data_IF_626353927275
#
_entry.id   IF_626353927275
#
_cell.length_a   1.000
_cell.length_b   1.000
_cell.length_c   1.000
_cell.angle_alpha   90.00
_cell.angle_beta   90.00
_cell.angle_gamma   90.00
#
_symmetry.space_group_name_H-M   'P 1'
#
loop_
_entity.id
_entity.type
_entity.pdbx_description
1 polymer ?
#
# COMPACT_ATOMS: atom_id res chain seq x y z
N UNK A 1 3.35 -28.12 -47.42
CA UNK A 1 3.96 -27.61 -46.37
C UNK A 1 2.87 -27.58 -45.20
N UNK A 2 2.79 -28.73 -43.80
CA UNK A 2 2.17 -28.44 -43.25
C UNK A 2 2.55 -27.69 -41.83
N UNK A 3 1.83 -27.01 -41.45
CA UNK A 3 2.90 -26.05 -39.84
C UNK A 3 2.15 -26.80 -38.69
N UNK A 4 3.66 -27.19 -38.41
CA UNK A 4 3.22 -27.79 -36.93
C UNK A 4 2.56 -26.73 -36.19
N UNK A 5 1.32 -27.16 -35.53
CA UNK A 5 0.87 -26.65 -34.58
C UNK A 5 1.61 -26.46 -33.19
N UNK A 6 1.45 -25.47 -32.49
CA UNK A 6 2.39 -25.57 -31.52
C UNK A 6 1.32 -26.01 -30.36
N UNK A 7 1.58 -27.41 -29.36
CA UNK A 7 0.86 -27.58 -28.41
C UNK A 7 1.01 -26.56 -27.44
N UNK A 8 -0.54 -26.30 -27.11
CA UNK A 8 -0.47 -26.09 -26.20
C UNK A 8 -0.24 -26.34 -24.34
N UNK A 9 0.67 -25.58 -23.97
CA UNK A 9 0.89 -26.37 -22.73
C UNK A 9 0.19 -25.77 -21.21
N UNK A 10 -0.44 -25.70 -20.79
CA UNK A 10 -0.70 -25.33 -19.22
C UNK A 10 -0.04 -25.09 -18.21
N UNK A 11 1.06 -23.73 -18.23
CA UNK A 11 2.13 -23.67 -17.55
C UNK A 11 2.06 -23.26 -15.98
N UNK A 12 1.74 -24.24 -14.88
CA UNK A 12 1.28 -23.82 -13.79
C UNK A 12 1.33 -22.08 -13.01
N UNK A 13 0.95 -22.28 -12.11
CA UNK A 13 1.17 -20.29 -11.83
C UNK A 13 2.33 -20.52 -10.85
N UNK A 14 3.66 -20.08 -11.56
CA UNK A 14 4.77 -19.53 -10.48
C UNK A 14 5.19 -18.39 -9.62
N UNK A 15 4.54 -18.31 -8.72
CA UNK A 15 4.92 -17.24 -8.02
C UNK A 15 5.91 -16.69 -7.23
N UNK A 16 7.29 -15.76 -8.01
CA UNK A 16 8.16 -15.71 -7.66
C UNK A 16 8.32 -14.53 -6.89
N UNK A 17 9.41 -14.45 -6.09
CA UNK A 17 10.00 -13.52 -5.09
C UNK A 17 10.19 -12.41 -5.59
N UNK A 18 9.57 -11.23 -6.32
CA UNK A 18 10.53 -10.37 -6.34
C UNK A 18 11.30 -9.12 -5.18
N UNK A 19 12.49 -9.14 -5.08
CA UNK A 19 13.41 -8.53 -4.06
C UNK A 19 13.28 -7.23 -4.80
N UNK A 20 12.72 -6.11 -3.95
CA UNK A 20 12.57 -4.79 -3.70
C UNK A 20 14.02 -4.79 -3.50
N UNK A 21 14.42 -3.31 -4.41
CA UNK A 21 15.82 -2.67 -4.09
C UNK A 21 15.70 -1.80 -2.57
N UNK A 22 16.30 -1.85 -1.76
CA UNK A 22 16.38 -0.92 -0.48
C UNK A 22 15.75 -1.75 0.65
N UNK A 23 16.18 -2.96 0.88
CA UNK A 23 16.18 -3.72 1.97
C UNK A 23 16.54 -2.79 3.24
N UNK A 24 16.36 -2.90 4.68
CA UNK A 24 17.07 -2.43 5.46
C UNK A 24 18.38 -2.50 5.80
N UNK A 25 19.06 -2.96 4.82
CA UNK A 25 20.78 -3.22 4.86
C UNK A 25 21.16 -2.13 4.05
N UNK A 26 20.40 -1.13 3.09
CA UNK A 26 20.89 -0.07 2.46
C UNK A 26 20.64 0.90 2.79
N UNK A 27 19.59 0.74 3.98
CA UNK A 27 19.06 2.42 4.54
C UNK A 27 18.04 2.68 4.44
N UNK A 28 17.36 2.52 2.85
CA UNK A 28 15.64 3.09 2.53
C UNK A 28 15.01 2.46 2.92
N UNK A 29 13.72 3.15 3.62
CA UNK A 29 12.87 2.64 4.00
C UNK A 29 11.60 2.07 3.25
N UNK A 30 11.00 0.87 3.55
CA UNK A 30 10.41 -0.17 2.95
C UNK A 30 9.15 -0.36 4.33
N UNK A 31 7.42 -0.96 3.43
CA UNK A 31 6.60 -0.97 4.20
C UNK A 31 6.97 -2.02 5.34
N UNK A 32 6.73 -2.09 6.64
CA UNK A 32 6.39 -2.93 7.42
C UNK A 32 5.44 -4.27 7.25
N UNK A 33 5.92 -5.21 7.15
CA UNK A 33 4.87 -6.39 7.17
C UNK A 33 3.40 -6.35 7.87
N UNK A 34 2.17 -6.21 6.68
CA UNK A 34 0.60 -5.82 7.45
C UNK A 34 -0.34 -6.85 6.66
N UNK A 35 -1.23 -6.82 7.53
CA UNK A 35 -2.71 -7.35 6.78
C UNK A 35 -3.69 -6.34 6.99
N UNK A 36 -4.83 -6.45 6.19
CA UNK A 36 -5.86 -6.06 6.54
C UNK A 36 -5.33 -4.66 5.25
N UNK A 37 -4.52 -4.12 4.66
CA UNK A 37 -3.92 -3.04 3.61
C UNK A 37 -4.70 -3.39 2.13
N UNK A 38 -4.97 -2.46 1.77
CA UNK A 38 -5.85 -2.81 -0.16
C UNK A 38 -4.21 -1.84 -0.34
N UNK A 39 -4.27 -2.38 -1.68
CA UNK A 39 -3.26 -1.98 -3.03
C UNK A 39 -4.33 -1.36 -4.30
N UNK A 40 -4.05 -0.27 -4.78
CA UNK A 40 -4.20 -0.04 -6.20
C UNK A 40 -3.22 0.29 -6.90
N UNK A 41 -3.57 0.36 -8.41
CA UNK A 41 -2.19 0.35 -9.37
C UNK A 41 -2.21 1.54 -10.21
N UNK A 42 -1.63 1.93 -10.83
CA UNK A 42 -1.81 3.61 -11.51
C UNK A 42 -0.31 3.24 -12.25
N UNK A 43 -0.64 3.73 -13.54
CA UNK A 43 0.88 3.10 -14.68
C UNK A 43 1.68 2.33 -14.09
N UNK A 44 3.16 2.33 -14.10
CA UNK A 44 3.94 1.38 -13.47
C UNK A 44 4.32 1.35 -12.00
N UNK A 45 3.24 1.60 -11.51
CA UNK A 45 3.80 1.38 -9.85
C UNK A 45 2.17 0.99 -9.00
N UNK A 46 1.89 0.55 -7.77
CA UNK A 46 1.25 0.07 -7.27
C UNK A 46 1.52 1.13 -5.56
N UNK A 47 0.54 1.00 -5.14
CA UNK A 47 0.14 1.63 -3.83
C UNK A 47 -0.51 0.91 -2.72
N UNK A 48 0.27 1.10 -1.67
CA UNK A 48 0.11 -0.07 -0.54
C UNK A 48 -0.68 1.14 0.66
N UNK A 49 -2.36 1.21 1.28
CA UNK A 49 -2.66 2.33 2.16
C UNK A 49 -3.17 1.00 3.43
N UNK A 50 -2.64 2.00 4.58
CA UNK A 50 -3.28 1.11 5.70
C UNK A 50 -2.28 -0.10 5.80
N UNK A 51 -3.19 -0.39 6.74
CA UNK A 51 -2.94 -2.17 7.08
C UNK A 51 -2.78 -2.20 8.84
N UNK A 52 -2.52 -3.30 9.31
CA UNK A 52 -2.69 -3.58 10.72
C UNK A 52 -1.36 -4.74 10.67
N UNK A 53 -0.79 -4.42 11.99
CA UNK A 53 0.36 -5.65 12.89
C UNK A 53 0.95 -5.58 13.84
N UNK A 54 0.46 -6.30 14.94
CA UNK A 54 0.46 -5.89 16.46
C UNK A 54 1.84 -6.57 17.27
N UNK A 55 2.57 -7.37 16.18
CA UNK A 55 3.61 -8.03 16.51
C UNK A 55 4.67 -6.85 16.32
N UNK A 56 4.91 -5.59 15.62
CA UNK A 56 5.62 -4.79 15.63
C UNK A 56 5.85 -4.18 16.85
N UNK A 57 7.12 -3.60 17.42
CA UNK A 57 7.38 -3.02 18.53
C UNK A 57 7.73 -1.59 18.18
N UNK A 58 7.37 -0.94 19.25
CA UNK A 58 7.94 0.77 18.82
C UNK A 58 9.57 0.72 18.46
N UNK A 59 10.45 -0.02 19.13
CA UNK A 59 11.81 0.10 18.76
C UNK A 59 12.45 -0.30 17.41
N UNK A 60 11.25 -1.34 17.26
CA UNK A 60 10.89 -1.90 15.38
C UNK A 60 11.18 -0.89 14.28
N UNK A 61 9.95 0.52 14.69
CA UNK A 61 9.34 1.59 13.83
C UNK A 61 9.17 2.50 14.48
N UNK A 62 10.13 3.31 14.18
CA UNK A 62 10.25 4.64 14.84
C UNK A 62 9.66 6.09 13.63
N UNK A 63 8.76 6.18 13.86
CA UNK A 63 7.94 6.90 13.11
C UNK A 63 6.75 7.83 14.27
N UNK A 64 6.73 9.31 14.08
CA UNK A 64 5.65 9.94 14.87
C UNK A 64 4.70 9.75 14.51
N UNK A 65 3.90 9.32 13.27
CA UNK A 65 2.66 8.60 13.25
C UNK A 65 2.49 7.35 14.00
N UNK A 66 3.09 6.29 14.40
CA UNK A 66 2.70 5.03 14.34
C UNK A 66 2.68 4.97 16.25
N UNK A 67 3.57 6.14 16.77
CA UNK A 67 2.92 5.75 18.17
C UNK A 67 1.38 6.05 18.80
N UNK A 68 0.90 7.10 17.68
CA UNK A 68 -0.22 7.15 17.87
C UNK A 68 -1.60 6.51 16.96
N UNK A 69 -1.25 5.44 16.16
CA UNK A 69 -1.88 4.99 15.12
C UNK A 69 -1.51 3.64 15.72
N UNK A 70 -0.34 3.19 16.39
CA UNK A 70 -0.12 1.70 16.56
C UNK A 70 -1.51 1.15 16.79
N UNK A 71 -1.77 -0.42 16.90
CA UNK A 71 -0.79 -1.62 15.77
C UNK A 71 -1.19 -1.24 14.00
N UNK A 72 -2.26 0.29 13.73
CA UNK A 72 -2.04 0.27 12.49
C UNK A 72 -1.27 1.33 11.62
N UNK A 73 -1.19 1.05 10.40
CA UNK A 73 -0.55 1.88 9.89
C UNK A 73 -0.70 3.23 9.22
N UNK A 74 -0.62 4.29 9.27
CA UNK A 74 -1.28 5.57 8.91
C UNK A 74 -0.49 6.15 7.98
N UNK A 75 -0.44 4.98 6.81
CA UNK A 75 0.82 5.51 5.28
C UNK A 75 0.50 5.03 4.33
N UNK A 76 0.95 5.53 3.58
CA UNK A 76 0.66 5.52 1.60
C UNK A 76 2.23 5.11 1.40
N UNK A 77 2.59 3.38 0.65
CA UNK A 77 3.90 3.50 0.60
C UNK A 77 3.59 3.14 -1.24
N UNK A 78 4.52 3.41 -1.95
CA UNK A 78 4.39 3.36 -3.86
C UNK A 78 5.44 2.43 -3.60
N UNK A 79 5.45 1.43 -4.85
CA UNK A 79 6.30 0.39 -5.20
C UNK A 79 6.30 0.82 -6.77
N UNK A 80 7.41 1.17 -7.16
CA UNK A 80 7.70 0.82 -8.49
C UNK A 80 8.06 -0.22 -9.12
N UNK A 81 7.35 -0.31 -10.24
CA UNK A 81 7.28 -1.66 -10.95
C UNK A 81 8.68 -1.90 -12.05
N UNK A 82 9.40 -1.14 -12.58
CA UNK A 82 10.50 -0.59 -13.27
C UNK A 82 12.05 -0.68 -12.50
N UNK A 83 11.99 -0.35 -11.31
CA UNK A 83 12.94 0.23 -10.24
C UNK A 83 12.94 -1.02 -9.63
N UNK A 84 11.96 -1.61 -9.00
CA UNK A 84 11.83 -2.75 -7.83
C UNK A 84 11.84 -1.48 -6.57
N UNK A 85 11.56 -0.27 -6.71
CA UNK A 85 11.88 0.29 -5.43
C UNK A 85 10.41 0.96 -4.57
N UNK A 86 10.73 0.96 -3.08
CA UNK A 86 9.62 1.79 -2.46
C UNK A 86 9.79 3.12 -2.11
N UNK A 87 8.87 3.71 -2.34
CA UNK A 87 8.55 5.14 -1.79
C UNK A 87 7.54 5.89 -0.43
N UNK A 88 7.79 5.89 0.56
CA UNK A 88 6.86 6.72 1.50
C UNK A 88 5.93 7.24 0.68
N UNK A 89 5.00 7.95 0.53
CA UNK A 89 4.22 8.92 -0.35
C UNK A 89 3.83 9.79 1.01
N UNK A 90 4.45 11.16 1.51
CA UNK A 90 4.03 11.83 2.56
C UNK A 90 2.68 12.09 1.98
N UNK A 91 1.89 11.71 3.15
CA UNK A 91 0.64 12.09 3.48
C UNK A 91 0.85 13.77 4.14
N UNK A 92 -0.48 14.67 2.94
CA UNK A 92 -1.14 16.02 3.84
C UNK A 92 -2.75 15.85 4.03
N UNK A 93 -3.28 16.50 4.83
CA UNK A 93 -4.74 16.76 5.41
C UNK A 93 -4.81 15.80 6.91
N UNK A 94 -6.22 15.73 6.56
CA UNK A 94 -6.61 14.43 7.70
C UNK A 94 -6.28 13.00 6.90
N UNK A 95 -5.69 12.21 7.38
CA UNK A 95 -5.36 10.96 7.01
C UNK A 95 -6.62 9.77 7.92
N UNK A 96 -7.60 8.85 6.94
CA UNK A 96 -8.71 8.33 7.55
C UNK A 96 -7.86 7.52 9.07
N UNK A 97 -8.56 6.85 9.83
CA UNK A 97 -8.47 6.62 11.37
C UNK A 97 -8.56 4.90 11.01
N UNK A 98 -9.40 4.99 9.57
CA UNK A 98 -10.13 3.15 9.51
C UNK A 98 -9.15 2.76 8.66
N UNK A 99 -8.23 2.52 9.44
CA UNK A 99 -6.64 2.00 8.34
C UNK A 99 -6.88 0.19 8.25
N UNK A 100 -7.73 -0.65 8.28
CA UNK A 100 -7.74 -2.05 7.77
C UNK A 100 -9.57 -2.20 7.83
N UNK A 101 -8.88 -3.04 6.69
CA UNK A 101 -10.18 -3.91 6.12
C UNK A 101 -11.14 -2.98 5.72
N UNK A 102 -10.63 -2.03 4.98
CA UNK A 102 -11.08 -0.68 3.88
C UNK A 102 -11.39 -1.58 2.64
N UNK A 103 -11.95 -0.91 1.76
CA UNK A 103 -11.70 -0.70 0.16
C UNK A 103 -11.10 0.35 -0.52
N UNK A 104 -10.24 -0.08 -1.61
CA UNK A 104 -9.81 0.93 -2.14
C UNK A 104 -10.40 1.03 -3.87
N UNK A 105 -10.11 2.20 -4.29
CA UNK A 105 -10.13 1.94 -6.15
C UNK A 105 -9.55 3.10 -6.59
N UNK A 106 -8.90 2.94 -8.02
CA UNK A 106 -7.84 4.00 -8.60
C UNK A 106 -9.01 4.35 -9.78
N UNK A 107 -9.73 5.82 -9.32
CA UNK A 107 -9.95 6.54 -10.53
C UNK A 107 -9.49 7.94 -11.11
N UNK A 108 -9.04 7.72 -12.45
CA UNK A 108 -8.28 8.62 -12.95
C UNK A 108 -7.11 9.56 -12.12
N UNK A 109 -6.61 10.27 -11.83
CA UNK A 109 -5.43 10.74 -10.99
C UNK A 109 -5.62 10.34 -9.39
N UNK A 110 -7.01 9.91 -9.22
CA UNK A 110 -7.43 9.70 -7.72
C UNK A 110 -7.60 8.12 -7.10
N UNK A 111 -7.11 8.44 -5.47
CA UNK A 111 -7.10 6.71 -5.11
C UNK A 111 -8.72 7.30 -4.38
N UNK A 112 -9.34 6.32 -4.50
CA UNK A 112 -10.74 6.64 -3.67
C UNK A 112 -10.61 5.59 -2.43
N UNK A 113 -10.63 5.60 -0.96
CA UNK A 113 -10.77 4.53 -0.05
C UNK A 113 -12.07 4.67 0.62
N UNK A 114 -12.80 3.74 0.85
CA UNK A 114 -14.50 3.70 1.46
C UNK A 114 -13.97 2.79 2.57
N UNK A 115 -14.66 3.39 3.49
CA UNK A 115 -15.15 2.64 4.62
C UNK A 115 -13.64 2.16 5.77
N UNK A 116 -13.87 0.36 6.14
CA UNK A 116 -12.54 0.03 6.72
C UNK A 116 -13.02 0.22 8.42
N UNK A 117 -12.11 -0.36 9.24
CA UNK A 117 -12.16 -0.46 10.90
C UNK A 117 -10.64 0.47 11.38
N UNK A 118 -11.05 0.95 12.58
CA UNK A 118 -9.93 1.49 13.42
C UNK A 118 -9.54 0.77 14.89
N UNK A 119 -9.16 0.69 15.27
CA UNK A 119 -8.49 -0.04 17.19
C UNK A 119 -9.01 0.55 17.64
N UNK A 120 -10.02 -0.17 18.70
CA UNK A 120 -10.00 -1.16 18.70
C UNK A 120 -11.52 -1.95 17.43
N UNK A 121 -10.92 -3.09 17.19
CA UNK A 121 -12.02 -3.50 15.91
C UNK A 121 -13.16 -3.94 16.24
N UNK A 122 -13.83 -3.31 15.33
CA UNK A 122 -15.48 -3.86 15.32
C UNK A 122 -15.92 -2.85 16.42
N UNK A 123 -15.69 -1.61 17.23
CA UNK A 123 -16.23 -0.59 17.50
C UNK A 123 -15.99 1.09 17.07
N UNK A 124 -15.54 0.50 15.78
CA UNK A 124 -15.20 1.93 14.97
C UNK A 124 -15.36 1.45 13.35
N UNK A 125 -16.14 1.70 12.42
CA UNK A 125 -16.19 1.38 11.10
C UNK A 125 -16.49 3.03 10.34
N UNK A 126 -15.66 3.17 9.46
CA UNK A 126 -16.39 3.87 8.44
C UNK A 126 -17.45 3.66 7.65
N UNK A 127 -18.72 5.18 7.02
CA UNK A 127 -18.90 4.99 5.91
C UNK A 127 -18.35 6.37 4.91
N UNK A 128 -17.56 6.63 5.34
CA UNK A 128 -16.83 7.91 4.76
C UNK A 128 -16.39 7.58 3.68
N UNK A 129 -16.08 8.25 2.46
CA UNK A 129 -15.19 7.75 1.20
C UNK A 129 -14.36 9.34 1.49
N UNK A 130 -12.98 8.70 1.51
CA UNK A 130 -11.76 9.31 1.89
C UNK A 130 -10.93 10.14 -0.09
N UNK A 131 -10.37 10.27 -0.39
CA UNK A 131 -9.86 10.46 -1.97
C UNK A 131 -8.38 11.60 -1.44
N UNK A 132 -7.49 10.20 -1.89
CA UNK A 132 -5.71 10.59 -2.16
C UNK A 132 -5.39 11.00 -3.61
N UNK A 133 -4.83 11.79 -3.52
CA UNK A 133 -3.72 11.70 -5.22
C UNK A 133 -2.28 11.30 -4.62
N UNK A 134 -2.68 9.73 -5.52
CA UNK A 134 -0.78 9.14 -5.08
C UNK A 134 -0.29 9.81 -6.07
N UNK A 135 -0.77 10.24 -7.29
CA UNK A 135 0.41 10.67 -8.15
C UNK A 135 0.79 12.77 -7.62
N UNK A 136 2.04 12.44 -7.34
CA UNK A 136 3.13 13.49 -7.11
C UNK A 136 3.91 14.04 -8.13
N UNK A 137 3.06 15.40 -9.22
CA UNK A 137 3.72 16.42 -10.38
C UNK A 137 4.97 16.99 -9.83
N UNK A 138 4.83 17.33 -8.22
CA UNK A 138 5.85 18.31 -7.79
C UNK A 138 5.76 18.39 -6.10
N UNK A 139 5.78 17.30 -5.64
CA UNK A 139 6.96 17.04 -4.45
C UNK A 139 5.99 16.78 -3.61
N UNK A 140 4.34 17.06 -3.62
CA UNK A 140 3.30 17.48 -2.23
C UNK A 140 2.31 16.20 -2.64
N UNK A 141 1.79 15.24 -1.72
CA UNK A 141 0.59 14.69 -2.50
C UNK A 141 -0.28 15.21 -0.83
N UNK A 142 -1.79 15.78 -1.35
CA UNK A 142 -2.61 15.85 -0.48
C UNK A 142 -3.92 14.73 -0.63
N UNK A 143 -4.41 14.44 0.57
CA UNK A 143 -5.43 13.90 0.91
C UNK A 143 -6.89 14.79 0.92
N UNK A 144 -7.65 14.96 0.28
CA UNK A 144 -8.99 15.70 -0.01
C UNK A 144 -10.14 15.07 0.06
#
# INVERSE_FOLDING_TARGET
>A
MTGKLSEYRFRPLVMRPVRPWGNLKDGIPIPMSRSGHRIVCSGLSFYSFGGYNPKITDTEYVDDTWHRTRPLFQELWQFNLVTHTWTRIKGEGAMPEELASHSAVQRGPFMLVFGGTAMPFGDSSSDSVSRAHPHCERGVCSVV
#
